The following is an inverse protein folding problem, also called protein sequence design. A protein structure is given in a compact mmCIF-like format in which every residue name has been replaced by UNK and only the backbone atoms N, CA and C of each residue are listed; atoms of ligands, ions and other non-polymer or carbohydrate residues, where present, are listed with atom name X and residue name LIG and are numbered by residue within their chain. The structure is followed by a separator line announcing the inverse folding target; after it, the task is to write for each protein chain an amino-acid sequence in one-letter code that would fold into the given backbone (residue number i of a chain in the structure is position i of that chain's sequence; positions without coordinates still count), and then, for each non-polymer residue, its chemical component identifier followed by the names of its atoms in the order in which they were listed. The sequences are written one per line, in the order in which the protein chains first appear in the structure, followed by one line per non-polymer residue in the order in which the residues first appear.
data_IF_669951682178
#
_entry.id   IF_669951682178
#
_cell.length_a   1.000
_cell.length_b   1.000
_cell.length_c   1.000
_cell.angle_alpha   90.00
_cell.angle_beta   90.00
_cell.angle_gamma   90.00
#
_symmetry.space_group_name_H-M   'P 1'
#
loop_
_entity.id
_entity.type
_entity.pdbx_description
1 polymer ?
#
# COMPACT_ATOMS: atom_id res chain seq x y z
N UNK A 1 42.97 -56.97 16.79
CA UNK A 1 42.96 -55.21 16.54
C UNK A 1 42.19 -54.80 15.25
N UNK A 2 40.38 -54.99 15.35
CA UNK A 2 39.70 -54.38 14.54
C UNK A 2 39.58 -53.06 13.85
N UNK A 3 39.25 -52.98 12.86
CA UNK A 3 38.50 -51.65 12.41
C UNK A 3 40.00 -50.72 11.52
N UNK A 4 39.02 -50.05 10.32
CA UNK A 4 37.74 -50.05 9.33
C UNK A 4 38.19 -49.78 8.49
N UNK A 5 37.25 -49.81 7.21
CA UNK A 5 37.81 -50.41 5.37
C UNK A 5 37.22 -48.58 5.25
N UNK A 6 37.64 -48.06 4.08
CA UNK A 6 37.53 -46.84 3.03
C UNK A 6 35.90 -46.68 2.66
N UNK A 7 35.66 -45.45 2.97
CA UNK A 7 33.98 -45.20 1.84
C UNK A 7 34.98 -44.69 1.00
N UNK A 8 34.89 -45.21 0.16
CA UNK A 8 34.24 -44.87 -1.34
C UNK A 8 33.31 -43.94 -1.33
N UNK A 9 33.40 -42.71 -2.08
CA UNK A 9 32.09 -41.71 -2.06
C UNK A 9 32.74 -40.08 -2.16
N UNK A 10 33.64 -40.10 -3.22
CA UNK A 10 33.99 -38.96 -3.98
C UNK A 10 32.72 -37.80 -4.37
N UNK A 11 32.39 -37.11 -3.41
CA UNK A 11 31.34 -35.81 -4.29
C UNK A 11 32.23 -34.75 -4.49
N UNK A 12 31.30 -35.36 -6.18
CA UNK A 12 31.85 -34.67 -7.45
C UNK A 12 32.05 -33.22 -6.83
N UNK A 13 32.72 -31.89 -7.69
CA UNK A 13 32.79 -30.93 -7.47
C UNK A 13 32.10 -30.31 -8.30
N UNK A 14 30.73 -30.66 -8.29
CA UNK A 14 29.19 -30.28 -9.32
C UNK A 14 27.92 -30.01 -8.21
N UNK A 15 27.91 -31.06 -7.22
CA UNK A 15 26.84 -30.99 -6.42
C UNK A 15 26.48 -29.86 -5.65
N UNK A 16 27.03 -28.22 -5.57
CA UNK A 16 26.68 -27.56 -5.25
C UNK A 16 25.10 -27.26 -4.94
N UNK A 17 24.51 -27.32 -4.21
CA UNK A 17 22.85 -27.51 -3.99
C UNK A 17 22.71 -25.89 -4.46
N UNK A 18 21.89 -25.19 -5.51
CA UNK A 18 22.18 -24.52 -6.31
C UNK A 18 22.04 -23.34 -4.98
N UNK A 19 23.08 -22.08 -5.14
CA UNK A 19 22.96 -21.09 -4.05
C UNK A 19 21.37 -20.52 -4.05
N UNK A 20 20.67 -20.97 -3.07
CA UNK A 20 19.62 -20.24 -2.80
C UNK A 20 19.67 -19.19 -2.30
N UNK A 21 18.96 -17.98 -3.44
CA UNK A 21 18.74 -17.12 -3.12
C UNK A 21 18.03 -16.75 -1.49
N UNK A 22 19.13 -16.35 -0.49
CA UNK A 22 19.00 -15.73 0.36
C UNK A 22 17.98 -14.69 0.51
N UNK A 23 16.73 -13.79 0.34
CA UNK A 23 16.18 -13.11 0.88
C UNK A 23 17.00 -11.87 2.28
N UNK A 24 17.06 -10.69 1.82
CA UNK A 24 18.20 -10.59 3.51
C UNK A 24 17.75 -10.65 4.81
N UNK A 25 18.15 -10.99 5.60
CA UNK A 25 17.55 -11.84 6.70
C UNK A 25 17.20 -12.97 7.03
N UNK A 26 17.21 -13.76 5.65
CA UNK A 26 16.72 -15.04 5.56
C UNK A 26 17.80 -15.92 6.24
N UNK A 27 17.07 -17.02 6.99
CA UNK A 27 18.10 -17.71 7.62
C UNK A 27 18.44 -18.88 7.07
N UNK A 28 19.18 -19.52 6.68
CA UNK A 28 19.80 -20.69 5.54
C UNK A 28 18.90 -21.54 5.33
N UNK A 29 18.26 -22.27 6.26
CA UNK A 29 16.95 -23.12 6.06
C UNK A 29 15.62 -23.23 6.36
N UNK A 30 15.23 -21.61 6.16
CA UNK A 30 13.98 -21.37 6.44
C UNK A 30 12.88 -21.59 5.64
N UNK A 31 11.80 -21.62 5.57
CA UNK A 31 10.98 -21.44 4.08
C UNK A 31 10.54 -19.92 3.95
N UNK A 32 9.71 -19.74 2.44
CA UNK A 32 10.41 -18.64 2.11
C UNK A 32 9.07 -17.91 3.18
N UNK A 33 8.08 -18.65 3.58
CA UNK A 33 6.68 -18.20 4.34
C UNK A 33 7.35 -18.23 5.83
N UNK A 34 7.98 -18.73 6.42
CA UNK A 34 8.56 -18.75 7.68
C UNK A 34 9.04 -17.29 7.65
N UNK A 35 9.93 -17.08 7.26
CA UNK A 35 10.72 -15.72 6.65
C UNK A 35 9.83 -14.35 6.94
N UNK A 36 9.01 -14.33 5.79
CA UNK A 36 8.16 -13.65 5.44
C UNK A 36 7.06 -13.03 6.66
N UNK A 37 6.60 -14.10 6.97
CA UNK A 37 6.07 -14.18 8.42
C UNK A 37 6.69 -14.03 9.82
N UNK A 38 7.66 -13.87 10.03
CA UNK A 38 9.02 -13.59 11.07
C UNK A 38 9.20 -12.39 10.87
N UNK A 39 9.70 -11.94 9.73
CA UNK A 39 10.15 -10.08 9.20
C UNK A 39 9.24 -9.37 9.01
N UNK A 40 8.18 -9.67 8.12
CA UNK A 40 7.48 -8.80 8.08
C UNK A 40 5.71 -9.15 8.21
N UNK A 41 5.53 -9.46 9.31
CA UNK A 41 4.47 -9.74 10.22
C UNK A 41 4.14 -8.02 10.38
N UNK A 42 3.12 -7.54 10.51
CA UNK A 42 2.42 -6.13 11.15
C UNK A 42 2.91 -5.83 12.33
N UNK A 43 3.17 -5.03 13.22
CA UNK A 43 3.12 -4.95 14.18
C UNK A 43 1.68 -4.03 14.75
N UNK A 44 1.38 -4.35 16.12
CA UNK A 44 -0.30 -3.96 16.81
C UNK A 44 -0.27 -2.68 16.53
N UNK A 45 0.80 -1.62 17.01
CA UNK A 45 0.65 -0.30 16.97
C UNK A 45 1.27 0.38 15.55
N UNK A 46 1.85 -0.36 14.50
CA UNK A 46 1.86 -0.33 13.12
C UNK A 46 0.88 0.37 12.57
N UNK A 47 0.88 1.93 12.30
CA UNK A 47 -0.26 2.20 11.22
C UNK A 47 0.13 1.81 9.56
N UNK A 48 -0.54 1.82 8.89
CA UNK A 48 -0.39 1.33 7.66
C UNK A 48 0.38 1.64 6.80
N UNK A 49 0.32 2.60 6.42
CA UNK A 49 1.52 3.67 6.17
C UNK A 49 2.68 3.64 6.56
N UNK A 50 2.75 3.48 7.76
CA UNK A 50 4.42 2.99 8.23
C UNK A 50 4.56 1.45 7.76
N UNK A 51 4.00 0.49 7.97
CA UNK A 51 3.94 -0.90 8.31
C UNK A 51 3.97 -0.97 6.14
N UNK A 52 3.53 -0.01 5.41
CA UNK A 52 3.57 -0.98 3.67
C UNK A 52 5.54 -0.13 3.69
N UNK A 53 5.60 0.94 3.91
CA UNK A 53 6.61 1.86 3.99
C UNK A 53 8.00 0.99 4.51
N UNK A 54 7.70 0.46 5.75
CA UNK A 54 9.02 -0.51 5.84
C UNK A 54 9.05 -1.33 5.16
N UNK A 55 8.10 -2.33 4.95
CA UNK A 55 7.79 -3.40 3.82
C UNK A 55 8.90 -3.34 2.72
N UNK A 56 8.37 -2.08 2.07
CA UNK A 56 9.15 -1.83 0.66
C UNK A 56 10.12 -0.96 0.90
N UNK A 57 11.25 -0.74 2.17
CA UNK A 57 12.16 -0.05 1.95
C UNK A 57 13.20 -1.20 0.93
N UNK A 58 13.91 -0.26 0.59
CA UNK A 58 14.94 -1.38 0.31
C UNK A 58 16.56 -1.45 1.20
N UNK A 59 16.82 -2.69 1.28
CA UNK A 59 18.19 -3.31 2.39
C UNK A 59 19.26 -2.55 0.81
N UNK A 60 20.60 -2.38 1.65
CA UNK A 60 21.80 -1.98 0.74
C UNK A 60 22.27 -3.08 0.17
N UNK A 61 22.03 -4.50 1.00
CA UNK A 61 22.86 -5.69 0.18
C UNK A 61 22.10 -6.12 -0.89
N UNK A 62 20.74 -5.50 -1.44
CA UNK A 62 20.04 -6.37 -2.35
C UNK A 62 20.10 -5.82 -3.84
N UNK A 63 19.98 -6.68 -4.86
CA UNK A 63 20.55 -5.94 -6.10
C UNK A 63 18.45 -5.90 -6.60
N UNK A 64 18.58 -4.97 -7.86
CA UNK A 64 17.13 -4.41 -7.99
C UNK A 64 16.25 -5.95 -8.64
N UNK A 65 16.77 -7.04 -8.63
CA UNK A 65 15.85 -8.15 -8.79
C UNK A 65 15.72 -8.90 -7.87
N UNK A 66 16.56 -8.40 -6.52
CA UNK A 66 16.37 -9.60 -5.79
C UNK A 66 15.60 -8.58 -5.01
N UNK A 67 15.10 -7.27 -4.74
CA UNK A 67 14.26 -6.44 -3.90
C UNK A 67 12.84 -6.42 -4.92
N UNK A 68 12.94 -6.19 -5.92
CA UNK A 68 11.46 -6.71 -6.57
C UNK A 68 10.88 -7.99 -6.52
N UNK A 69 11.93 -9.19 -6.42
CA UNK A 69 11.36 -10.96 -6.12
C UNK A 69 11.21 -10.47 -4.81
N UNK A 70 11.23 -9.75 -3.46
CA UNK A 70 11.36 -10.03 -2.80
C UNK A 70 9.81 -9.11 -1.80
N UNK A 71 9.88 -8.09 -2.47
CA UNK A 71 8.66 -7.22 -2.73
C UNK A 71 7.03 -8.08 -3.29
N UNK A 72 7.52 -8.68 -4.00
CA UNK A 72 6.42 -9.75 -4.77
C UNK A 72 6.33 -11.47 -3.64
N UNK A 73 7.22 -11.59 -2.88
CA UNK A 73 7.09 -12.74 -2.06
C UNK A 73 6.37 -12.61 -0.94
N UNK A 74 6.69 -11.07 -0.68
CA UNK A 74 5.89 -11.15 0.86
C UNK A 74 4.35 -10.21 0.33
N UNK A 75 3.99 -9.83 -1.28
CA UNK A 75 2.38 -10.02 -1.25
C UNK A 75 2.03 -10.82 -1.83
N UNK A 76 2.54 -12.04 -1.52
CA UNK A 76 1.89 -13.50 -2.18
C UNK A 76 1.85 -13.89 -0.55
N UNK A 77 2.33 -13.72 0.33
CA UNK A 77 2.23 -14.37 1.37
C UNK A 77 1.52 -13.87 2.45
N UNK A 78 1.52 -12.77 2.83
CA UNK A 78 0.87 -11.54 3.28
C UNK A 78 -0.56 -10.81 2.57
N UNK A 79 -1.27 -11.79 2.39
CA UNK A 79 -2.71 -12.03 1.97
C UNK A 79 -3.83 -10.38 2.78
N UNK A 80 -3.70 -10.61 4.31
CA UNK A 80 -4.72 -10.06 5.09
C UNK A 80 -4.81 -8.08 4.53
N UNK A 81 -3.40 -8.06 4.14
CA UNK A 81 -3.21 -6.70 3.47
C UNK A 81 -3.28 -6.85 2.19
N UNK A 82 -3.84 -6.16 1.31
CA UNK A 82 -3.98 -5.68 -0.11
C UNK A 82 -2.64 -5.05 -0.48
N UNK A 83 -1.62 -5.12 0.13
CA UNK A 83 -0.33 -4.29 -0.01
C UNK A 83 -0.28 -3.54 -1.68
N UNK A 84 -0.52 -4.00 -2.64
CA UNK A 84 -0.31 -3.82 -4.24
C UNK A 84 -0.81 -2.91 -4.45
N UNK A 85 -2.36 -2.24 -3.71
CA UNK A 85 -3.06 -1.23 -3.94
C UNK A 85 -1.97 0.07 -3.49
N UNK A 86 -1.12 -0.24 -2.26
CA UNK A 86 -0.45 0.71 -1.71
C UNK A 86 0.84 0.99 -2.28
N UNK A 87 1.15 0.43 -3.40
CA UNK A 87 2.83 0.54 -3.38
C UNK A 87 2.58 0.97 -5.33
N UNK A 88 3.94 1.36 -5.81
CA UNK A 88 3.98 1.91 -7.02
C UNK A 88 5.76 2.04 -7.19
N UNK A 89 6.40 1.43 -8.12
CA UNK A 89 7.39 1.19 -8.35
C UNK A 89 7.89 2.82 -9.11
N UNK A 90 8.81 3.34 -8.82
CA UNK A 90 9.61 4.26 -9.21
C UNK A 90 10.77 4.00 -10.19
N UNK A 91 10.35 3.96 -11.46
CA UNK A 91 11.70 3.35 -12.64
C UNK A 91 12.87 4.37 -12.24
N UNK A 92 12.67 5.74 -11.73
CA UNK A 92 14.10 6.79 -11.47
C UNK A 92 14.71 6.43 -10.53
N UNK A 93 14.12 6.30 -8.98
CA UNK A 93 14.77 6.10 -7.20
C UNK A 93 14.53 4.24 -7.37
N UNK A 94 14.30 3.25 -8.49
CA UNK A 94 14.70 2.11 -8.55
C UNK A 94 14.07 1.40 -6.95
N UNK A 95 12.59 2.02 -7.06
CA UNK A 95 12.10 1.52 -5.34
C UNK A 95 10.41 1.88 -5.50
N UNK A 96 10.34 1.04 -4.87
CA UNK A 96 8.35 0.97 -4.80
C UNK A 96 8.29 2.58 -3.75
N UNK A 97 7.40 3.09 -3.65
CA UNK A 97 6.53 4.01 -3.37
C UNK A 97 5.05 3.60 -2.50
N UNK A 98 4.93 4.55 -1.57
CA UNK A 98 4.07 4.22 -0.98
C UNK A 98 2.83 5.14 -1.82
N UNK A 99 2.22 4.56 -2.47
CA UNK A 99 0.78 5.38 -2.85
C UNK A 99 -0.80 5.41 -1.86
N UNK A 100 -1.23 6.39 -1.27
CA UNK A 100 -2.95 6.21 -0.82
C UNK A 100 -3.58 6.16 -1.78
N UNK A 101 -4.28 5.18 -1.76
CA UNK A 101 -5.52 4.85 -2.76
C UNK A 101 -6.51 6.02 -2.72
N UNK A 102 -6.70 6.71 -3.62
CA UNK A 102 -7.83 7.90 -3.79
C UNK A 102 -9.30 7.29 -3.41
N UNK A 103 -9.69 7.75 -2.55
CA UNK A 103 -10.77 7.54 -1.74
C UNK A 103 -10.87 6.95 0.17
N UNK A 104 -9.63 7.22 0.39
CA UNK A 104 -9.37 6.71 2.02
C UNK A 104 -8.72 8.23 2.53
N UNK A 105 -9.69 8.96 3.09
CA UNK A 105 -9.50 9.66 3.88
C UNK A 105 -8.61 9.28 5.26
N UNK A 106 -7.58 9.88 5.39
CA UNK A 106 -7.81 9.61 7.19
C UNK A 106 -8.31 10.56 7.85
N UNK A 107 -8.93 9.88 8.98
CA UNK A 107 -10.36 10.73 9.96
C UNK A 107 -9.40 12.32 10.23
N UNK A 108 -8.03 12.29 10.15
CA UNK A 108 -6.89 14.04 9.99
C UNK A 108 -7.28 14.77 9.06
N UNK A 109 -7.25 14.22 7.88
CA UNK A 109 -7.06 14.21 6.47
C UNK A 109 -8.74 15.09 6.31
N UNK A 110 -9.70 14.86 7.02
CA UNK A 110 -10.98 15.11 7.09
C UNK A 110 -10.79 16.51 7.41
N UNK A 111 -10.30 17.43 6.79
CA UNK A 111 -10.44 19.12 6.86
C UNK A 111 -11.99 18.60 6.34
N UNK A 112 -12.48 19.48 7.63
CA UNK A 112 -13.99 19.53 7.36
C UNK A 112 -14.43 20.31 6.47
N UNK A 113 -14.56 19.69 5.28
CA UNK A 113 -14.89 21.03 4.25
C UNK A 113 -16.37 22.11 4.65
N UNK A 114 -15.38 23.22 4.71
CA UNK A 114 -15.90 24.24 4.50
C UNK A 114 -17.37 24.24 4.00
N UNK A 115 -18.32 24.17 4.18
CA UNK A 115 -19.53 23.03 3.40
C UNK A 115 -19.33 24.60 2.51
N UNK A 116 -20.58 24.18 1.67
CA UNK A 116 -20.54 25.52 0.71
C UNK A 116 -21.56 26.11 1.49
N UNK A 117 -21.16 27.50 1.44
CA UNK A 117 -22.01 28.72 1.85
C UNK A 117 -23.23 28.17 2.01
N UNK A 118 -23.73 28.05 3.25
CA UNK A 118 -25.27 27.82 3.98
C UNK A 118 -25.68 26.42 3.73
N UNK A 119 -24.66 25.32 3.39
CA UNK A 119 -24.64 23.72 3.73
C UNK A 119 -24.64 23.05 5.48
N UNK A 120 -25.87 22.64 5.39
CA UNK A 120 -26.36 22.25 6.55
C UNK A 120 -25.50 20.85 6.85
N UNK A 121 -24.97 20.50 8.67
CA UNK A 121 -23.98 20.10 9.13
C UNK A 121 -24.38 18.44 8.63
N UNK A 122 -25.01 17.91 8.30
CA UNK A 122 -25.65 16.66 7.92
C UNK A 122 -26.14 16.42 6.33
N UNK A 123 -25.73 17.67 5.90
CA UNK A 123 -26.06 17.58 4.07
C UNK A 123 -25.23 16.63 3.44
N UNK A 124 -25.28 15.98 2.40
CA UNK A 124 -24.54 15.39 1.64
C UNK A 124 -24.18 16.75 0.54
N UNK A 125 -23.09 16.99 -0.16
CA UNK A 125 -22.88 17.99 -1.33
C UNK A 125 -24.09 17.44 -2.42
N UNK A 126 -24.68 16.45 -2.73
CA UNK A 126 -25.69 16.19 -3.53
C UNK A 126 -26.70 16.47 -3.39
N UNK A 127 -27.03 16.35 -2.13
CA UNK A 127 -28.85 17.26 -1.43
C UNK A 127 -27.99 18.55 -1.16
N UNK A 128 -26.64 18.86 -0.86
CA UNK A 128 -26.91 20.41 -0.94
C UNK A 128 -26.93 21.18 -2.60
N UNK A 129 -26.61 20.35 -3.74
CA UNK A 129 -26.79 20.79 -4.91
C UNK A 129 -28.22 20.91 -5.53
N UNK A 130 -28.78 19.79 -4.80
CA UNK A 130 -30.64 19.89 -5.12
C UNK A 130 -31.28 21.05 -4.48
N UNK A 131 -31.25 21.22 -3.46
CA UNK A 131 -31.49 22.24 -2.34
C UNK A 131 -31.39 23.46 -2.88
N UNK A 132 -30.23 23.81 -3.73
CA UNK A 132 -30.02 25.32 -3.70
C UNK A 132 -29.93 25.33 -4.82
N UNK A 133 -29.47 24.60 -5.98
CA UNK A 133 -29.63 24.83 -7.90
C UNK A 133 -30.74 24.28 -8.48
N UNK A 134 -31.33 23.43 -7.53
CA UNK A 134 -32.76 23.03 -8.51
C UNK A 134 -33.57 24.29 -8.92
N UNK A 135 -33.84 24.46 -9.87
CA UNK A 135 -35.11 25.05 -10.58
C UNK A 135 -36.31 24.76 -9.87
N UNK A 136 -37.40 25.52 -9.40
CA UNK A 136 -38.77 25.04 -8.83
C UNK A 136 -39.71 25.22 -10.23
N UNK A 137 -40.75 24.27 -9.96
CA UNK A 137 -41.72 24.39 -11.34
C UNK A 137 -41.95 25.57 -11.73
N UNK A 138 -42.29 26.25 -10.48
CA UNK A 138 -43.14 27.96 -10.32
C UNK A 138 -42.45 28.97 -10.64
N UNK A 139 -40.43 29.03 -10.47
CA UNK A 139 -40.10 30.15 -10.70
C UNK A 139 -39.63 29.89 -11.93
N UNK A 140 -39.74 31.45 -12.88
CA UNK A 140 -38.83 32.03 -13.39
C UNK A 140 -37.48 31.64 -13.90
N UNK A 141 -37.05 31.70 -15.31
CA UNK A 141 -35.46 31.49 -14.77
C UNK A 141 -34.36 32.46 -14.66
N UNK A 142 -35.36 33.82 -14.58
CA UNK A 142 -34.39 35.16 -13.55
C UNK A 142 -34.75 35.31 -12.65
N UNK A 143 -35.81 34.86 -11.96
CA UNK A 143 -35.48 34.29 -10.90
C UNK A 143 -34.74 33.51 -10.24
N UNK A 144 -34.68 32.57 -11.11
CA UNK A 144 -34.14 31.22 -10.82
C UNK A 144 -32.57 31.64 -10.43
N UNK A 145 -31.69 32.91 -11.46
CA UNK A 145 -30.47 33.07 -11.52
C UNK A 145 -30.49 34.60 -10.33
N UNK A 146 -31.48 35.37 -10.55
CA UNK A 146 -31.24 35.75 -9.06
C UNK A 146 -30.89 35.65 -7.78
N UNK A 147 -31.61 34.26 -7.18
CA UNK A 147 -31.66 33.63 -6.15
C UNK A 147 -30.42 32.67 -5.91
N UNK A 148 -29.90 32.34 -6.97
CA UNK A 148 -28.34 31.73 -7.25
C UNK A 148 -27.41 32.44 -6.92
N UNK A 149 -27.08 33.39 -8.05
CA UNK A 149 -26.02 34.81 -7.97
C UNK A 149 -25.93 35.41 -6.88
N UNK A 150 -27.35 36.24 -6.28
CA UNK A 150 -27.01 36.82 -4.69
C UNK A 150 -26.55 36.07 -4.00
N UNK A 151 -26.41 34.43 -4.26
CA UNK A 151 -26.06 34.15 -2.84
C UNK A 151 -23.66 34.05 -2.99
N UNK A 152 -23.39 35.29 -4.05
CA UNK A 152 -22.25 35.03 -3.83
C UNK A 152 -21.87 36.59 -3.80
N UNK A 153 -22.55 37.27 -4.02
CA UNK A 153 -22.76 38.86 -3.82
C UNK A 153 -22.19 39.08 -2.33
N UNK A 154 -21.15 39.08 -2.18
CA UNK A 154 -20.39 39.75 -0.68
C UNK A 154 -20.55 41.00 -0.97
#
# INVERSE_FOLDING_TARGET
LYVYLKPSGGKKPGDLAPVKKLYPDQLPDETDEAYVRRVYTRKTEETEEKYITRITTRHSSETDDVYKSRIQLIITIIKEINIQQYIKYDEKKKLYVYVRPIGVKKPEDVVPSKGYPGQLPDETNETYVRRVYSKKSEESEETYILRVTSRYST
#
